data_IF_929534791226
#
_entry.id   IF_929534791226
#
_cell.length_a   1.000
_cell.length_b   1.000
_cell.length_c   1.000
_cell.angle_alpha   90.00
_cell.angle_beta   90.00
_cell.angle_gamma   90.00
#
_symmetry.space_group_name_H-M   'P 1'
#
loop_
_entity.id
_entity.type
_entity.pdbx_description
1 polymer ?
#
# COMPACT_ATOMS: atom_id res chain seq x y z
N UNK A 1 13.67 8.48 37.87
CA UNK A 1 14.38 8.50 37.10
C UNK A 1 15.81 7.60 37.11
N UNK A 2 15.82 6.60 36.61
CA UNK A 2 16.86 5.59 36.68
C UNK A 2 18.43 6.28 36.20
N UNK A 3 19.25 6.71 36.58
CA UNK A 3 20.50 6.77 36.12
C UNK A 3 20.99 5.44 36.01
N UNK A 4 21.67 5.30 34.37
CA UNK A 4 22.24 4.34 33.86
C UNK A 4 24.12 4.71 34.16
N UNK A 5 24.81 3.48 34.67
CA UNK A 5 26.13 3.88 34.79
C UNK A 5 27.03 3.77 33.50
N UNK A 6 28.29 4.43 33.56
CA UNK A 6 28.87 4.66 32.31
C UNK A 6 29.39 3.77 32.00
N UNK A 7 29.78 2.69 32.63
CA UNK A 7 29.78 1.36 31.89
C UNK A 7 28.99 0.47 31.59
N UNK A 8 27.33 0.83 31.90
CA UNK A 8 26.57 0.07 30.80
C UNK A 8 26.42 0.61 29.81
N UNK A 9 26.55 1.75 29.52
CA UNK A 9 27.06 2.72 28.36
C UNK A 9 27.89 2.14 27.16
N UNK A 10 29.26 1.93 27.66
CA UNK A 10 29.80 1.66 27.63
C UNK A 10 29.91 -0.25 27.16
N UNK A 11 29.85 -0.86 28.06
CA UNK A 11 29.39 -2.32 27.65
C UNK A 11 28.32 -2.66 26.21
N UNK A 12 27.50 -1.77 26.37
CA UNK A 12 26.62 -2.25 25.50
C UNK A 12 27.02 -0.90 23.98
N UNK A 13 27.90 -0.36 24.12
CA UNK A 13 28.78 0.05 23.12
C UNK A 13 29.86 -0.43 22.17
N UNK A 14 30.27 -1.62 22.95
CA UNK A 14 31.47 -2.30 22.96
C UNK A 14 31.27 -3.35 22.10
N UNK A 15 29.37 -4.14 22.84
CA UNK A 15 29.42 -5.64 22.29
C UNK A 15 28.77 -5.32 21.29
N UNK A 16 28.21 -4.40 20.59
CA UNK A 16 27.26 -3.96 19.47
C UNK A 16 27.97 -3.62 18.10
N UNK A 17 28.96 -3.34 18.39
CA UNK A 17 29.58 -2.65 17.54
C UNK A 17 30.46 -3.28 15.64
N UNK A 18 31.11 -4.35 16.39
CA UNK A 18 32.13 -5.53 15.52
C UNK A 18 31.27 -6.58 14.37
N UNK A 19 30.50 -6.90 14.46
CA UNK A 19 29.64 -7.76 13.59
C UNK A 19 28.56 -7.53 12.90
N UNK A 20 28.16 -6.70 12.66
CA UNK A 20 27.51 -6.44 11.63
C UNK A 20 27.62 -5.41 10.32
N UNK A 21 27.50 -5.94 9.26
CA UNK A 21 27.91 -5.38 7.70
C UNK A 21 26.64 -5.47 7.42
N UNK A 22 27.24 -4.88 5.95
CA UNK A 22 26.58 -4.27 4.81
C UNK A 22 27.21 -4.36 3.79
N UNK A 23 26.59 -4.90 2.50
CA UNK A 23 26.66 -4.22 1.56
C UNK A 23 25.99 -3.89 0.21
N UNK A 24 25.86 -3.15 -0.35
CA UNK A 24 24.80 -2.23 -1.56
C UNK A 24 25.53 -2.59 -2.82
N UNK A 25 24.79 -3.13 -3.67
CA UNK A 25 25.40 -3.06 -5.18
C UNK A 25 24.18 -2.14 -5.84
N UNK A 26 24.87 -1.27 -6.69
CA UNK A 26 23.96 -0.42 -7.77
C UNK A 26 24.31 -1.14 -9.36
N UNK A 27 23.86 -1.38 -9.75
CA UNK A 27 23.44 -2.14 -11.28
C UNK A 27 22.60 -0.66 -13.12
N UNK A 28 24.04 0.12 -12.75
CA UNK A 28 23.46 1.19 -13.93
C UNK A 28 24.04 0.80 -15.27
N UNK A 29 23.29 0.57 -16.40
CA UNK A 29 23.75 0.26 -17.90
C UNK A 29 24.79 -0.87 -17.27
N UNK A 30 25.86 -0.42 -18.12
CA UNK A 30 26.88 -2.13 -17.81
C UNK A 30 28.17 -1.44 -16.88
N UNK A 31 27.70 -0.62 -15.81
CA UNK A 31 28.35 -0.36 -14.88
C UNK A 31 27.80 -1.07 -13.52
N UNK A 32 28.90 -1.77 -12.85
CA UNK A 32 28.11 -2.36 -11.18
C UNK A 32 28.77 -1.15 -10.12
N UNK A 33 28.17 -1.00 -9.11
CA UNK A 33 29.07 -0.19 -8.03
C UNK A 33 28.76 -0.91 -6.88
N UNK A 34 30.05 -1.07 -6.38
CA UNK A 34 30.00 -2.27 -4.57
C UNK A 34 30.10 -1.04 -3.82
N UNK A 35 29.35 -1.45 -2.79
CA UNK A 35 29.85 -0.35 -1.50
C UNK A 35 29.83 -1.12 -0.40
N UNK A 36 30.78 -1.48 0.67
CA UNK A 36 30.84 -2.13 1.64
C UNK A 36 30.59 -1.20 2.79
N UNK A 37 30.90 -1.98 4.13
CA UNK A 37 30.94 -1.42 5.43
C UNK A 37 32.33 -0.45 5.58
N UNK A 38 33.02 -0.25 4.84
CA UNK A 38 33.93 0.79 4.61
C UNK A 38 33.66 1.85 3.48
N UNK A 39 32.78 2.10 2.87
CA UNK A 39 32.33 2.75 2.09
C UNK A 39 31.46 3.24 2.47
N UNK A 40 30.44 2.93 2.98
CA UNK A 40 29.14 2.98 3.86
C UNK A 40 28.86 4.14 4.96
N UNK A 41 28.70 5.06 4.87
CA UNK A 41 28.58 6.26 6.13
C UNK A 41 27.37 5.94 7.13
N UNK A 42 26.47 5.53 6.34
CA UNK A 42 24.58 5.55 7.14
C UNK A 42 24.08 4.91 5.80
N UNK A 43 22.97 4.27 6.30
CA UNK A 43 21.91 3.50 5.87
C UNK A 43 20.19 3.56 6.46
N UNK A 44 19.87 3.67 5.93
CA UNK A 44 18.12 3.76 6.23
C UNK A 44 17.41 3.31 5.88
N UNK A 45 16.88 1.70 5.95
CA UNK A 45 15.88 1.15 5.19
C UNK A 45 14.65 1.47 6.42
N UNK A 46 13.26 1.53 5.05
CA UNK A 46 11.94 1.94 5.95
C UNK A 46 10.76 1.27 4.97
N UNK A 47 10.02 0.35 5.73
CA UNK A 47 9.02 -0.35 5.21
C UNK A 47 7.60 0.41 6.07
N UNK A 48 6.54 0.38 5.85
CA UNK A 48 5.32 0.86 6.34
C UNK A 48 4.42 0.94 5.16
N UNK A 49 3.30 -0.52 6.10
CA UNK A 49 2.02 -0.81 5.04
C UNK A 49 0.54 -0.79 6.27
N UNK A 50 -0.17 -0.48 5.95
CA UNK A 50 -1.49 -0.43 6.06
C UNK A 50 -2.39 -1.71 5.99
N UNK A 51 -2.29 -2.16 6.69
CA UNK A 51 -3.09 -3.67 6.73
C UNK A 51 -4.74 -3.59 6.16
N UNK A 52 -5.05 -2.72 6.41
CA UNK A 52 -6.26 -1.98 6.00
C UNK A 52 -6.08 -1.32 4.26
N UNK A 53 -4.90 -1.50 4.28
CA UNK A 53 -4.93 -0.99 2.93
C UNK A 53 -4.99 0.69 2.40
N UNK A 54 -5.51 1.21 3.27
CA UNK A 54 -6.25 2.58 3.18
C UNK A 54 -5.37 3.61 2.81
N UNK A 55 -3.95 3.14 2.59
CA UNK A 55 -3.20 4.13 2.73
C UNK A 55 -1.98 3.28 1.26
N UNK A 56 -1.72 3.83 0.69
CA UNK A 56 -0.38 3.43 -0.04
C UNK A 56 0.69 3.04 0.72
N UNK A 57 1.43 1.99 0.53
CA UNK A 57 2.83 1.41 1.41
C UNK A 57 3.85 2.26 1.24
N UNK A 58 4.71 2.17 2.16
CA UNK A 58 6.23 2.97 2.09
C UNK A 58 7.78 1.85 2.16
N UNK A 59 8.47 1.81 0.72
CA UNK A 59 9.34 0.96 1.05
C UNK A 59 10.41 1.76 0.40
N UNK A 60 10.99 2.22 1.14
CA UNK A 60 12.25 3.39 0.97
C UNK A 60 13.57 2.86 1.59
N UNK A 61 14.67 3.24 0.97
CA UNK A 61 16.08 3.01 1.23
C UNK A 61 16.62 4.21 0.65
N UNK A 62 17.25 5.01 1.66
CA UNK A 62 18.84 6.10 1.80
C UNK A 62 20.31 5.67 2.47
N UNK A 63 20.98 5.42 1.92
CA UNK A 63 22.28 5.69 2.34
C UNK A 63 23.53 6.42 1.70
N UNK A 64 23.93 6.35 2.32
CA UNK A 64 25.41 7.73 2.36
C UNK A 64 26.69 6.72 2.39
N UNK A 65 27.70 7.53 1.08
CA UNK A 65 28.89 6.84 1.06
C UNK A 65 29.83 7.87 1.40
N UNK A 66 31.10 7.45 2.07
CA UNK A 66 32.18 8.90 2.07
C UNK A 66 32.89 9.24 0.45
N UNK A 67 32.45 10.23 0.25
CA UNK A 67 32.75 10.72 -1.21
C UNK A 67 34.47 11.64 -1.44
N UNK A 68 35.44 11.41 -0.19
CA UNK A 68 36.95 12.00 -0.01
C UNK A 68 37.19 12.26 -1.62
N UNK A 69 37.05 11.20 -2.60
CA UNK A 69 37.59 11.80 -4.25
C UNK A 69 36.86 12.20 -4.75
N UNK A 70 35.95 12.93 -4.24
CA UNK A 70 34.47 13.24 -5.35
C UNK A 70 34.28 12.73 -6.65
N UNK A 71 33.85 11.36 -6.83
CA UNK A 71 33.56 10.75 -7.64
C UNK A 71 32.46 10.60 -8.14
N UNK A 72 31.54 11.33 -6.89
CA UNK A 72 29.84 11.29 -6.91
C UNK A 72 29.63 12.89 -7.08
N UNK A 73 30.76 13.56 -7.03
CA UNK A 73 30.41 15.18 -7.13
C UNK A 73 30.24 15.54 -8.61
N UNK A 74 28.79 16.66 -8.44
CA UNK A 74 28.21 16.78 -9.90
C UNK A 74 29.30 17.51 -10.70
N UNK A 75 30.36 18.28 -9.93
CA UNK A 75 30.90 19.36 -10.49
C UNK A 75 32.56 18.38 -11.24
N UNK A 76 32.76 17.41 -10.88
CA UNK A 76 33.55 16.07 -11.00
C UNK A 76 33.49 15.65 -12.72
N UNK A 77 33.47 16.36 -13.87
CA UNK A 77 33.51 15.79 -15.27
C UNK A 77 34.04 14.60 -15.77
N UNK A 78 34.93 14.17 -15.19
CA UNK A 78 35.05 12.59 -15.34
C UNK A 78 35.15 11.61 -14.26
N UNK A 79 33.78 12.04 -13.04
CA UNK A 79 33.57 11.39 -12.25
C UNK A 79 32.67 10.33 -12.72
N UNK A 80 31.68 9.60 -11.85
CA UNK A 80 30.83 8.32 -11.87
C UNK A 80 29.46 8.99 -11.70
N UNK A 81 29.02 10.16 -10.75
CA UNK A 81 27.81 10.84 -10.55
C UNK A 81 27.15 11.27 -12.60
N UNK A 82 27.68 11.34 -13.49
CA UNK A 82 27.21 11.53 -14.72
C UNK A 82 26.73 10.37 -15.23
N UNK A 83 27.92 9.10 -15.19
CA UNK A 83 27.25 8.16 -16.01
C UNK A 83 25.95 6.87 -15.08
N UNK A 84 25.76 7.43 -13.78
CA UNK A 84 24.89 7.27 -12.92
C UNK A 84 23.41 6.98 -13.73
N UNK A 85 22.31 5.82 -13.89
CA UNK A 85 21.25 5.80 -14.86
C UNK A 85 20.39 5.98 -13.63
N UNK A 86 19.20 6.92 -13.32
CA UNK A 86 18.33 7.22 -12.57
C UNK A 86 17.13 5.77 -13.02
N UNK A 87 16.84 5.32 -11.77
CA UNK A 87 15.91 4.02 -11.95
C UNK A 87 16.88 3.05 -12.13
N UNK A 88 18.14 2.72 -11.90
CA UNK A 88 19.34 1.55 -11.25
C UNK A 88 18.30 0.82 -10.38
N UNK A 89 19.04 -0.57 -10.91
CA UNK A 89 18.79 -1.58 -9.66
C UNK A 89 19.44 -1.46 -8.68
N UNK A 90 19.05 -1.99 -7.48
CA UNK A 90 20.14 -1.50 -5.70
C UNK A 90 19.61 -2.89 -5.76
N UNK A 91 20.61 -3.39 -5.23
CA UNK A 91 20.53 -4.55 -4.09
C UNK A 91 21.03 -4.50 -2.89
N UNK A 92 20.31 -4.81 -1.67
CA UNK A 92 21.22 -4.74 -0.33
C UNK A 92 21.30 -5.56 0.52
N UNK A 93 21.96 -6.12 1.16
CA UNK A 93 22.16 -7.10 2.10
C UNK A 93 22.70 -6.55 3.19
N UNK A 94 22.26 -6.97 4.26
CA UNK A 94 22.69 -6.86 5.71
C UNK A 94 23.68 -8.51 6.19
N UNK A 95 24.40 -8.53 7.33
CA UNK A 95 24.95 -9.96 7.28
C UNK A 95 25.85 -9.58 8.63
N UNK A 96 25.68 -10.98 9.44
CA UNK A 96 26.42 -11.23 10.18
C UNK A 96 28.13 -12.07 10.93
N UNK A 97 28.63 -11.62 11.41
CA UNK A 97 30.04 -12.32 11.96
C UNK A 97 29.78 -13.25 12.91
N UNK A 98 29.42 -14.58 12.23
CA UNK A 98 29.27 -15.73 13.07
C UNK A 98 30.86 -16.44 13.68
N UNK A 99 31.83 -16.40 12.87
CA UNK A 99 32.80 -16.26 13.81
C UNK A 99 34.07 -15.66 13.04
N UNK A 100 35.33 -15.08 13.61
CA UNK A 100 36.47 -14.72 13.32
C UNK A 100 36.42 -14.24 11.38
N UNK A 101 36.03 -13.27 10.86
CA UNK A 101 36.63 -13.20 9.58
C UNK A 101 35.54 -13.95 8.43
N UNK A 102 34.44 -14.67 9.44
CA UNK A 102 33.01 -15.28 8.74
C UNK A 102 31.56 -14.57 8.66
N UNK A 103 31.45 -13.81 7.84
CA UNK A 103 30.20 -13.20 7.46
C UNK A 103 29.02 -14.17 6.77
N UNK A 104 27.90 -14.23 7.95
CA UNK A 104 26.69 -14.98 6.76
C UNK A 104 25.57 -13.64 6.55
N UNK A 105 25.30 -13.22 5.55
CA UNK A 105 24.71 -12.68 4.61
C UNK A 105 22.99 -13.08 4.54
N UNK A 106 22.60 -12.13 5.09
CA UNK A 106 20.92 -12.44 5.00
C UNK A 106 20.73 -12.26 3.20
N UNK A 107 19.31 -12.27 3.23
CA UNK A 107 18.20 -12.07 2.20
C UNK A 107 18.67 -10.74 1.54
N UNK A 108 18.63 -10.26 0.06
CA UNK A 108 18.88 -9.13 -0.15
C UNK A 108 17.20 -8.60 -0.04
N UNK A 109 17.64 -7.26 0.06
CA UNK A 109 16.13 -6.16 -0.88
C UNK A 109 16.52 -5.55 -1.62
N UNK A 110 15.82 -5.64 -2.67
CA UNK A 110 15.54 -4.79 -3.89
C UNK A 110 15.00 -3.42 -4.03
N UNK A 111 15.95 -2.44 -4.38
CA UNK A 111 15.36 -1.02 -4.83
C UNK A 111 15.50 -0.26 -6.07
N UNK A 112 14.91 0.58 -6.30
CA UNK A 112 15.09 1.41 -7.80
C UNK A 112 15.68 2.85 -7.22
N UNK A 113 16.70 3.13 -7.74
CA UNK A 113 17.23 4.10 -7.24
C UNK A 113 16.05 6.04 -8.09
N UNK A 114 15.99 6.19 -6.84
CA UNK A 114 15.27 7.62 -7.27
C UNK A 114 16.04 9.12 -8.01
N UNK A 115 16.69 9.12 -7.77
CA UNK A 115 17.94 10.15 -8.82
C UNK A 115 19.42 10.07 -8.34
N UNK A 116 19.90 10.41 -9.02
CA UNK A 116 21.50 10.80 -8.85
C UNK A 116 21.71 11.25 -7.52
N UNK A 117 22.72 11.03 -6.92
CA UNK A 117 23.08 11.40 -5.73
C UNK A 117 23.26 12.79 -5.57
N UNK A 118 22.98 13.20 -4.00
CA UNK A 118 23.46 14.18 -3.94
C UNK A 118 24.73 14.30 -2.96
N UNK A 119 25.31 15.39 -3.47
CA UNK A 119 26.71 15.51 -2.25
C UNK A 119 26.70 16.89 -1.69
N UNK A 120 27.14 16.43 -0.31
CA UNK A 120 27.45 17.57 0.29
C UNK A 120 28.64 17.48 1.33
N UNK A 121 29.55 18.06 1.62
CA UNK A 121 30.72 18.13 2.81
C UNK A 121 31.59 17.01 2.64
N UNK A 122 31.85 16.29 1.39
CA UNK A 122 32.27 14.53 1.07
C UNK A 122 31.28 13.69 1.21
N UNK A 123 30.33 13.89 1.31
CA UNK A 123 29.48 12.51 2.11
C UNK A 123 28.51 12.71 0.41
N UNK A 124 28.42 11.27 -0.54
CA UNK A 124 27.00 11.09 -1.11
C UNK A 124 26.22 10.16 -0.82
N UNK A 125 24.66 11.10 -1.19
CA UNK A 125 23.49 10.38 -0.40
C UNK A 125 22.94 9.84 -1.62
N UNK A 126 22.29 8.74 -1.62
CA UNK A 126 21.16 8.22 -2.61
C UNK A 126 20.11 7.85 -1.75
N UNK A 127 18.88 8.10 -2.77
CA UNK A 127 17.64 7.79 -2.44
C UNK A 127 17.25 6.58 -3.23
N UNK A 128 16.31 5.76 -2.88
CA UNK A 128 15.54 4.54 -3.96
C UNK A 128 13.88 4.21 -3.17
N UNK A 129 13.43 3.24 -3.72
CA UNK A 129 12.22 3.16 -3.39
C UNK A 129 12.03 1.92 -3.97
N UNK A 130 11.11 1.16 -3.69
CA UNK A 130 10.66 -0.17 -4.48
C UNK A 130 9.73 -0.07 -5.68
N UNK A 131 10.41 -1.06 -6.34
CA UNK A 131 9.29 -1.02 -7.88
C UNK A 131 8.10 -0.64 -7.63
N UNK A 132 7.16 -1.62 -6.84
CA UNK A 132 5.53 -1.10 -5.95
C UNK A 132 5.91 0.45 -5.87
N UNK A 133 6.93 1.08 -5.02
CA UNK A 133 6.41 2.32 -4.54
C UNK A 133 6.80 3.59 -5.37
N UNK A 134 7.20 2.75 -6.77
CA UNK A 134 8.05 3.75 -8.11
C UNK A 134 6.54 3.60 -9.30
N UNK A 135 5.61 2.91 -9.09
CA UNK A 135 4.31 3.08 -9.92
C UNK A 135 3.38 4.48 -10.11
N UNK A 136 3.84 5.22 -10.13
CA UNK A 136 4.24 7.05 -10.15
C UNK A 136 3.29 7.49 -11.29
N UNK A 137 3.57 6.70 -13.08
CA UNK A 137 2.56 7.01 -14.05
C UNK A 137 1.02 6.61 -13.54
N UNK A 138 0.69 7.83 -14.67
CA UNK A 138 -0.75 7.52 -14.25
C UNK A 138 -1.75 6.42 -14.98
N UNK A 139 -2.76 5.62 -14.33
CA UNK A 139 -3.50 4.50 -14.86
C UNK A 139 -4.76 4.94 -15.67
N UNK A 140 -5.13 5.24 -16.37
CA UNK A 140 -6.58 5.87 -16.86
C UNK A 140 -7.42 5.32 -17.52
N UNK A 141 -7.27 4.18 -18.03
CA UNK A 141 -7.64 2.93 -19.15
C UNK A 141 -9.18 2.07 -18.05
N UNK A 142 -10.00 2.50 -16.73
CA UNK A 142 -10.95 2.32 -16.44
C UNK A 142 -11.86 2.30 -17.03
N UNK A 143 -12.89 1.38 -16.79
CA UNK A 143 -14.29 1.24 -18.03
C UNK A 143 -15.23 0.88 -17.20
N UNK A 144 -16.42 1.52 -17.18
CA UNK A 144 -17.85 1.03 -16.71
C UNK A 144 -17.77 -0.50 -17.44
N UNK A 145 -17.83 -1.22 -16.29
CA UNK A 145 -18.17 -2.64 -17.02
C UNK A 145 -18.19 -3.83 -15.77
N UNK A 146 -18.88 -5.00 -15.21
CA UNK A 146 -18.65 -5.85 -14.70
C UNK A 146 -17.62 -6.22 -14.59
N UNK A 147 -16.53 -6.35 -13.28
CA UNK A 147 -15.07 -7.26 -13.32
C UNK A 147 -15.30 -7.43 -11.83
N UNK A 148 -13.67 -8.68 -11.92
CA UNK A 148 -13.68 -8.91 -11.00
C UNK A 148 -11.96 -8.48 -10.26
N UNK A 149 -12.06 -7.93 -9.09
CA UNK A 149 -10.75 -7.28 -8.60
C UNK A 149 -9.76 -7.85 -8.92
N UNK A 150 -9.56 -8.95 -9.59
CA UNK A 150 -8.44 -9.88 -9.55
C UNK A 150 -7.89 -9.24 -10.89
N UNK A 151 -8.46 -9.50 -12.23
CA UNK A 151 -8.45 -8.91 -13.46
C UNK A 151 -8.21 -7.22 -13.52
N UNK A 152 -9.03 -6.50 -12.87
CA UNK A 152 -8.26 -5.05 -12.45
C UNK A 152 -6.97 -4.32 -11.87
N UNK A 153 -6.23 -5.46 -10.53
CA UNK A 153 -5.18 -5.27 -10.56
C UNK A 153 -4.47 -6.09 -11.66
N UNK A 154 -4.51 -6.97 -11.93
CA UNK A 154 -3.54 -7.51 -13.13
C UNK A 154 -3.64 -6.47 -14.59
N UNK A 155 -4.95 -6.25 -14.76
CA UNK A 155 -4.25 -4.96 -15.46
C UNK A 155 -4.24 -3.68 -15.94
N UNK A 156 -3.76 -3.23 -14.00
CA UNK A 156 -3.38 -1.93 -13.90
C UNK A 156 -1.42 -2.25 -13.26
N UNK A 157 -1.06 -3.70 -13.47
CA UNK A 157 0.13 -4.33 -12.95
C UNK A 157 0.56 -4.18 -14.12
N UNK A 158 0.12 -4.67 -15.60
CA UNK A 158 0.41 -4.59 -16.92
C UNK A 158 0.55 -3.38 -18.05
N UNK A 159 -0.40 -2.51 -17.23
CA UNK A 159 -0.21 -1.61 -17.74
C UNK A 159 1.00 -0.90 -17.38
N UNK A 160 1.30 -0.61 -16.32
CA UNK A 160 2.41 -0.25 -15.48
C UNK A 160 4.24 -0.82 -15.85
N UNK A 161 3.65 -1.94 -16.87
CA UNK A 161 4.50 -2.78 -17.45
C UNK A 161 5.65 -3.89 -16.50
N UNK A 162 4.88 -4.03 -15.27
CA UNK A 162 5.29 -5.34 -14.56
C UNK A 162 5.34 -6.33 -15.04
N UNK A 163 6.11 -7.63 -15.13
CA UNK A 163 6.38 -8.88 -15.35
C UNK A 163 5.03 -9.71 -14.52
N UNK A 164 4.64 -10.40 -15.55
CA UNK A 164 3.74 -11.80 -14.26
C UNK A 164 5.01 -12.63 -13.33
N UNK A 165 6.00 -12.40 -13.50
CA UNK A 165 6.83 -13.01 -12.59
C UNK A 165 7.33 -12.23 -11.49
N UNK A 166 7.03 -11.06 -11.25
CA UNK A 166 7.26 -9.64 -10.31
C UNK A 166 6.23 -9.45 -9.71
N UNK A 167 4.91 -10.25 -9.90
CA UNK A 167 3.67 -9.72 -9.11
C UNK A 167 3.31 -11.33 -8.89
N UNK A 168 2.40 -11.04 -7.21
CA UNK A 168 1.28 -12.05 -7.02
C UNK A 168 0.08 -11.21 -6.18
N UNK A 169 -0.93 -11.99 -7.68
CA UNK A 169 -2.30 -11.83 -6.45
C UNK A 169 -2.97 -12.43 -6.20
N UNK A 170 -3.74 -12.62 -5.60
CA UNK A 170 -4.46 -13.68 -4.60
C UNK A 170 -5.64 -14.25 -5.39
N UNK A 171 -5.88 -15.45 -5.54
CA UNK A 171 -7.15 -15.57 -6.66
C UNK A 171 -8.25 -15.44 -5.90
N UNK A 172 -8.59 -15.22 -4.48
CA UNK A 172 -10.14 -14.72 -4.02
C UNK A 172 -10.32 -13.36 -4.40
N UNK A 173 -9.81 -12.68 -5.05
CA UNK A 173 -9.99 -11.34 -5.72
C UNK A 173 -10.82 -11.48 -6.96
N UNK A 174 -10.77 -13.35 -7.60
CA UNK A 174 -11.41 -13.24 -8.66
C UNK A 174 -13.24 -13.27 -8.15
N UNK A 175 -13.43 -13.16 -6.69
CA UNK A 175 -14.90 -13.58 -6.23
C UNK A 175 -15.68 -12.07 -5.49
N UNK A 176 -14.23 -11.48 -6.23
CA UNK A 176 -14.96 -10.04 -5.46
C UNK A 176 -14.89 -9.03 -6.97
N UNK A 177 -16.47 -8.51 -7.10
CA UNK A 177 -17.08 -8.29 -8.28
C UNK A 177 -17.40 -6.35 -7.82
N UNK A 178 -17.26 -5.76 -9.52
CA UNK A 178 -17.23 -4.51 -9.10
C UNK A 178 -17.57 -3.99 -10.16
N UNK A 179 -18.67 -2.97 -10.82
CA UNK A 179 -19.11 -2.64 -11.65
C UNK A 179 -18.49 -1.09 -12.14
N UNK A 180 -17.61 -0.66 -10.90
CA UNK A 180 -16.96 0.61 -10.92
C UNK A 180 -16.06 1.05 -11.55
N UNK A 181 -15.39 1.99 -13.04
CA UNK A 181 -14.41 2.09 -13.57
C UNK A 181 -13.69 2.99 -12.21
N UNK A 182 -12.04 2.03 -12.76
CA UNK A 182 -10.81 2.28 -12.05
C UNK A 182 -10.81 3.96 -12.38
N UNK A 183 -10.66 4.89 -11.45
CA UNK A 183 -10.45 6.35 -11.20
C UNK A 183 -9.22 6.58 -12.34
N UNK A 184 -8.45 7.72 -12.93
CA UNK A 184 -7.79 8.32 -13.39
C UNK A 184 -6.95 8.88 -12.07
N UNK A 185 -5.61 7.77 -11.99
CA UNK A 185 -4.87 8.03 -10.40
C UNK A 185 -3.16 7.42 -11.54
N UNK A 186 -2.86 7.12 -10.04
CA UNK A 186 -1.17 6.65 -10.64
C UNK A 186 -1.58 5.36 -10.33
N UNK A 187 -0.57 4.25 -10.97
CA UNK A 187 -1.14 2.82 -10.95
C UNK A 187 -0.92 2.42 -9.24
N UNK A 188 -0.16 2.65 -8.46
CA UNK A 188 -0.09 2.56 -6.81
C UNK A 188 -0.99 2.79 -6.00
N UNK A 189 -2.14 4.21 -6.54
CA UNK A 189 -2.82 4.25 -5.96
C UNK A 189 -4.16 3.54 -6.37
N UNK A 190 -4.22 3.13 -7.79
CA UNK A 190 -5.50 2.21 -8.29
C UNK A 190 -5.04 0.80 -7.73
N UNK A 191 -4.00 0.43 -7.39
CA UNK A 191 -3.71 -1.00 -6.61
C UNK A 191 -4.08 -0.89 -5.04
N UNK A 192 -3.84 0.44 -4.86
CA UNK A 192 -4.07 0.59 -3.08
C UNK A 192 -5.76 0.26 -3.05
N UNK A 193 -6.64 1.20 -3.92
CA UNK A 193 -8.23 1.22 -4.21
C UNK A 193 -8.29 -0.16 -4.23
N UNK A 194 -7.67 -1.08 -5.47
CA UNK A 194 -8.27 -2.78 -4.96
C UNK A 194 -7.86 -3.49 -4.02
N UNK A 195 -6.86 -3.58 -3.65
CA UNK A 195 -6.57 -4.03 -2.31
C UNK A 195 -7.22 -3.62 -1.00
N UNK A 196 -7.24 -2.72 -1.03
CA UNK A 196 -8.61 -2.09 0.13
C UNK A 196 -9.84 -2.55 -0.12
N UNK A 197 -10.30 -2.64 -1.45
CA UNK A 197 -11.64 -3.06 -1.83
C UNK A 197 -11.87 -4.62 -1.54
N UNK A 198 -10.55 -5.33 -1.76
CA UNK A 198 -9.94 -6.52 -1.83
C UNK A 198 -10.41 -7.26 -0.15
N UNK A 199 -10.14 -6.02 0.93
CA UNK A 199 -9.70 -6.75 2.49
C UNK A 199 -8.00 -7.56 2.66
N UNK A 200 -7.58 -6.42 1.11
CA UNK A 200 -6.17 -7.40 1.25
C UNK A 200 -4.66 -6.17 1.42
N UNK A 201 -3.91 -6.90 1.70
CA UNK A 201 -2.50 -5.98 1.75
C UNK A 201 -1.99 -5.67 0.46
N UNK A 202 -1.20 -4.65 0.15
CA UNK A 202 -0.44 -4.37 -0.93
C UNK A 202 1.20 -3.83 -0.30
N UNK A 203 2.33 -5.07 -0.39
CA UNK A 203 3.23 -4.75 -0.35
C UNK A 203 4.41 -5.61 -1.19
N UNK A 204 5.42 -5.26 -1.11
CA UNK A 204 6.47 -6.08 -2.36
C UNK A 204 7.44 -7.59 -0.68
N UNK A 205 7.42 -8.21 -1.40
CA UNK A 205 8.24 -9.28 -0.35
C UNK A 205 9.29 -10.28 -0.99
N UNK A 206 10.34 -9.56 -0.94
CA UNK A 206 11.35 -10.05 -1.69
C UNK A 206 11.91 -9.56 -3.51
N UNK A 207 11.69 -8.74 -3.53
CA UNK A 207 11.22 -8.38 -4.88
C UNK A 207 10.01 -8.53 -5.98
N UNK A 208 9.16 -9.33 -5.11
CA UNK A 208 7.93 -9.35 -5.75
C UNK A 208 6.62 -8.47 -5.24
N UNK A 209 6.14 -7.99 -5.77
CA UNK A 209 4.60 -7.11 -5.17
C UNK A 209 3.36 -8.03 -5.14
N UNK A 210 2.92 -8.07 -4.15
CA UNK A 210 1.63 -9.01 -3.66
C UNK A 210 0.75 -7.98 -3.41
N UNK A 211 -0.14 -8.81 -3.79
CA UNK A 211 -1.61 -8.40 -2.92
C UNK A 211 -2.15 -9.71 -2.22
N UNK A 212 -2.23 -9.75 -1.09
CA UNK A 212 -2.46 -10.72 -0.42
C UNK A 212 -3.81 -10.62 0.48
N UNK A 213 -4.74 -11.29 0.78
CA UNK A 213 -5.60 -11.47 2.02
C UNK A 213 -4.74 -11.04 3.24
N UNK A 214 -5.50 -9.98 3.98
CA UNK A 214 -5.16 -10.12 5.42
C UNK A 214 -6.17 -10.41 6.65
N UNK A 215 -4.94 -11.31 7.48
CA UNK A 215 -6.36 -11.27 9.21
C UNK A 215 -5.84 -10.55 10.32
N UNK A 216 -6.48 -10.13 10.91
CA UNK A 216 -5.84 -9.96 12.34
C UNK A 216 -5.63 -11.32 13.20
N UNK A 217 -5.97 -12.56 13.25
CA UNK A 217 -5.75 -13.89 13.83
C UNK A 217 -4.36 -14.17 13.54
N UNK A 218 -3.17 -13.59 13.29
CA UNK A 218 -2.12 -14.03 12.90
C UNK A 218 -1.49 -14.03 14.70
N UNK A 219 -0.63 -15.14 14.18
CA UNK A 219 -0.18 -15.94 16.05
C UNK A 219 1.63 -15.66 15.73
N UNK A 220 2.10 -14.96 16.19
CA UNK A 220 4.00 -15.02 16.14
C UNK A 220 4.07 -16.54 16.48
N UNK A 221 5.46 -17.14 15.53
CA UNK A 221 5.64 -18.00 15.79
C UNK A 221 6.79 -18.34 16.53
N UNK A 222 7.42 -17.51 16.27
CA UNK A 222 8.78 -17.81 17.55
C UNK A 222 9.72 -16.89 17.54
N UNK A 223 9.27 -15.54 17.12
CA UNK A 223 10.57 -14.84 17.32
C UNK A 223 9.95 -13.65 18.66
N UNK A 224 11.04 -13.44 19.68
CA UNK A 224 10.98 -12.71 21.06
C UNK A 224 11.58 -11.53 21.00
N UNK A 225 10.41 -10.28 20.64
CA UNK A 225 11.50 -8.75 21.11
C UNK A 225 11.54 -9.14 22.87
N UNK A 226 12.93 -9.56 23.55
CA UNK A 226 13.18 -9.29 24.40
C UNK A 226 13.44 -8.03 25.03
N UNK A 227 13.08 -7.51 26.45
CA UNK A 227 13.62 -6.19 27.22
C UNK A 227 14.92 -6.03 26.91
N UNK A 228 15.91 -6.73 26.55
CA UNK A 228 17.51 -6.43 26.88
C UNK A 228 17.75 -6.14 25.08
N UNK A 229 16.87 -6.08 24.57
CA UNK A 229 17.23 -5.59 22.89
C UNK A 229 16.68 -4.49 22.96
N UNK A 230 15.83 -3.78 23.42
CA UNK A 230 14.78 -2.37 23.84
C UNK A 230 16.06 -1.35 24.30
N UNK A 231 16.08 -0.12 23.53
CA UNK A 231 16.59 0.94 24.12
C UNK A 231 16.40 1.70 25.40
N UNK A 232 16.85 2.24 26.32
CA UNK A 232 16.57 2.77 27.47
C UNK A 232 15.27 4.12 27.10
N UNK A 233 14.27 4.16 27.25
CA UNK A 233 13.10 4.70 27.17
C UNK A 233 12.43 4.70 25.54
N UNK A 234 13.32 3.03 25.02
CA UNK A 234 12.78 3.21 23.51
C UNK A 234 11.55 3.01 22.67
N UNK A 235 10.53 2.87 24.08
CA UNK A 235 9.06 2.65 23.65
C UNK A 235 8.17 3.44 24.04
N UNK A 236 7.29 3.84 23.46
CA UNK A 236 6.01 4.61 23.44
C UNK A 236 4.93 3.90 23.07
N UNK A 237 3.59 4.17 24.01
CA UNK A 237 2.95 3.52 23.54
C UNK A 237 1.60 4.71 23.53
N UNK A 238 0.60 4.09 22.69
CA UNK A 238 -0.44 4.91 22.10
C UNK A 238 -1.58 4.11 22.46
N UNK A 239 -2.60 4.50 22.74
CA UNK A 239 -3.98 3.88 23.07
C UNK A 239 -5.16 4.88 22.72
N UNK A 240 -6.06 4.35 21.07
CA UNK A 240 -6.70 5.24 20.74
C UNK A 240 -8.16 4.78 21.20
N UNK A 241 -9.39 5.76 21.62
CA UNK A 241 -10.59 5.78 21.81
C UNK A 241 -11.30 4.41 21.84
N UNK A 242 -12.05 3.99 22.68
CA UNK A 242 -12.83 2.47 22.06
C UNK A 242 -13.69 3.26 20.34
N UNK A 243 -13.35 1.84 19.60
CA UNK A 243 -14.14 2.32 18.76
C UNK A 243 -15.61 2.14 18.73
N UNK A 244 -16.40 3.09 18.35
CA UNK A 244 -18.00 2.74 18.45
C UNK A 244 -18.68 2.49 17.26
N UNK A 245 -18.93 2.57 16.50
CA UNK A 245 -19.24 1.91 14.88
C UNK A 245 -18.08 2.46 13.76
N UNK A 246 -18.23 1.25 12.83
CA UNK A 246 -17.68 1.32 11.74
C UNK A 246 -18.53 1.42 10.53
N UNK A 247 -18.81 2.64 9.53
CA UNK A 247 -19.45 3.35 8.42
C UNK A 247 -18.89 2.50 7.23
N UNK A 248 -19.19 2.24 6.16
CA UNK A 248 -18.48 2.37 4.57
C UNK A 248 -19.65 2.79 3.56
N UNK A 249 -19.00 3.43 2.51
CA UNK A 249 -19.76 4.11 1.53
C UNK A 249 -20.15 2.60 0.29
N UNK A 250 -21.42 2.69 -0.04
CA UNK A 250 -21.89 2.12 -1.33
C UNK A 250 -21.71 3.07 -2.46
N UNK A 251 -21.51 2.58 -3.74
CA UNK A 251 -20.94 3.37 -4.71
C UNK A 251 -21.56 2.97 -5.87
N UNK A 252 -23.07 3.73 -6.35
CA UNK A 252 -23.70 3.41 -7.59
C UNK A 252 -23.63 4.15 -8.61
N UNK A 253 -23.39 3.47 -9.80
CA UNK A 253 -22.66 3.91 -11.11
C UNK A 253 -24.19 4.28 -12.03
N UNK A 254 -24.55 5.43 -12.27
CA UNK A 254 -26.07 5.53 -12.90
C UNK A 254 -25.70 6.32 -14.25
N UNK A 255 -25.09 5.65 -15.53
CA UNK A 255 -25.56 5.87 -16.94
C UNK A 255 -26.92 6.74 -16.88
N UNK A 256 -26.78 7.67 -17.50
CA UNK A 256 -27.79 8.56 -18.43
C UNK A 256 -28.31 7.89 -19.86
N UNK A 257 -29.56 7.38 -20.11
CA UNK A 257 -30.42 6.87 -20.90
C UNK A 257 -30.11 7.68 -22.11
N UNK A 258 -29.55 8.46 -22.46
CA UNK A 258 -29.09 9.40 -23.64
C UNK A 258 -27.77 9.98 -23.70
N UNK A 259 -27.07 9.15 -25.03
CA UNK A 259 -26.21 10.09 -25.02
C UNK A 259 -26.00 11.25 -25.72
N UNK A 260 -25.34 12.00 -24.47
CA UNK A 260 -24.66 13.55 -25.22
C UNK A 260 -23.28 14.07 -25.00
N UNK A 261 -22.73 15.03 -26.03
CA UNK A 261 -22.00 15.48 -25.65
C UNK A 261 -20.99 16.04 -24.46
N UNK A 262 -20.19 14.78 -23.88
CA UNK A 262 -19.21 14.97 -23.01
C UNK A 262 -18.38 16.31 -22.69
N UNK A 263 -17.64 16.61 -23.28
CA UNK A 263 -17.00 17.12 -23.91
C UNK A 263 -15.91 17.79 -25.20
N UNK A 264 -15.79 18.59 -25.48
CA UNK A 264 -14.63 19.07 -27.08
C UNK A 264 -13.50 19.73 -26.75
N UNK A 265 -12.11 19.08 -27.25
CA UNK A 265 -11.19 19.29 -27.22
C UNK A 265 -10.38 19.94 -28.55
N UNK A 266 -9.86 20.98 -28.24
CA UNK A 266 -9.08 21.59 -29.88
C UNK A 266 -8.02 21.16 -29.81
N UNK A 267 -7.35 20.53 -30.65
CA UNK A 267 -6.13 19.97 -30.73
C UNK A 267 -5.50 20.43 -31.82
N UNK A 268 -3.90 20.63 -32.11
CA UNK A 268 -2.94 20.98 -33.22
C UNK A 268 -2.47 19.47 -33.89
N UNK A 269 -2.74 18.99 -35.33
CA UNK A 269 -2.35 18.14 -35.78
C UNK A 269 -1.24 18.54 -36.96
N UNK A 270 0.29 17.41 -36.61
CA UNK A 270 1.32 17.82 -37.85
C UNK A 270 1.52 16.08 -38.26
N UNK A 271 1.04 16.38 -39.19
CA UNK A 271 0.89 14.87 -40.03
C UNK A 271 0.20 13.67 -39.43
N UNK A 272 0.91 12.90 -38.47
CA UNK A 272 0.54 12.24 -37.48
C UNK A 272 0.82 12.43 -36.02
N UNK A 273 -0.46 12.62 -35.16
CA UNK A 273 -0.39 13.03 -33.84
C UNK A 273 -0.81 12.03 -33.27
N UNK A 274 -0.50 11.43 -32.28
CA UNK A 274 -0.85 10.72 -30.96
C UNK A 274 -1.67 11.84 -29.84
N UNK A 275 -2.78 11.03 -29.71
CA UNK A 275 -3.69 12.26 -29.12
C UNK A 275 -4.31 10.97 -27.43
N UNK A 276 -3.97 11.84 -26.84
CA UNK A 276 -4.92 11.60 -25.26
C UNK A 276 -5.60 12.72 -24.79
N UNK A 277 -6.67 12.42 -24.41
CA UNK A 277 -7.66 13.85 -23.83
C UNK A 277 -8.16 12.80 -22.58
N UNK A 278 -8.45 13.46 -21.34
CA UNK A 278 -8.97 13.02 -20.19
C UNK A 278 -10.84 13.98 -20.31
N UNK A 279 -11.57 13.23 -19.76
CA UNK A 279 -12.97 13.49 -19.91
C UNK A 279 -14.01 12.82 -18.94
N UNK A 280 -15.14 13.66 -18.32
CA UNK A 280 -16.04 13.85 -17.36
C UNK A 280 -16.42 11.92 -17.56
N UNK A 281 -16.32 11.34 -16.15
CA UNK A 281 -17.13 10.26 -16.38
C UNK A 281 -18.66 9.91 -17.25
N UNK A 282 -17.65 8.83 -17.90
CA UNK A 282 -19.24 8.80 -18.99
C UNK A 282 -18.93 6.98 -19.12
N UNK A 283 -19.87 6.43 -20.07
CA UNK A 283 -19.78 4.83 -20.80
C UNK A 283 -19.95 5.57 -22.15
N UNK A 284 -19.79 4.28 -23.10
CA UNK A 284 -20.46 4.31 -24.36
C UNK A 284 -20.30 5.09 -25.43
N UNK A 285 -18.74 5.56 -25.27
CA UNK A 285 -17.80 6.88 -25.50
C UNK A 285 -17.81 6.41 -27.17
N UNK A 286 -17.79 7.65 -27.93
CA UNK A 286 -17.43 7.84 -29.70
C UNK A 286 -16.84 9.14 -29.24
N UNK A 287 -15.89 9.12 -30.65
CA UNK A 287 -15.28 10.05 -31.18
C UNK A 287 -15.59 10.74 -32.62
N UNK A 288 -15.50 11.89 -32.39
CA UNK A 288 -16.17 12.56 -33.70
C UNK A 288 -15.19 13.95 -33.77
N UNK A 289 -14.83 14.34 -35.19
CA UNK A 289 -13.98 15.53 -35.59
C UNK A 289 -14.49 16.05 -36.62
N UNK A 290 -14.27 17.78 -36.74
CA UNK A 290 -15.14 18.46 -36.81
C UNK A 290 -14.71 19.00 -38.61
N UNK A 291 -14.04 17.85 -39.19
CA UNK A 291 -13.72 18.23 -40.93
C UNK A 291 -13.34 16.28 -41.15
N UNK A 292 -14.08 16.57 -42.32
CA UNK A 292 -13.42 15.50 -43.54
C UNK A 292 -12.30 15.44 -43.69
N UNK A 293 -11.21 16.30 -43.36
CA UNK A 293 -9.79 16.69 -43.95
C UNK A 293 -8.60 15.70 -42.86
N UNK A 294 -9.46 15.48 -41.65
CA UNK A 294 -8.36 14.87 -41.06
C UNK A 294 -9.34 13.00 -40.76
N UNK A 295 -7.84 12.41 -40.73
CA UNK A 295 -8.26 10.92 -40.22
C UNK A 295 -8.15 11.22 -38.67
N UNK A 296 -9.33 10.50 -38.33
CA UNK A 296 -8.94 9.61 -36.82
C UNK A 296 -8.95 8.05 -37.00
N UNK A 297 -8.02 7.37 -36.16
CA UNK A 297 -7.86 5.77 -35.92
C UNK A 297 -7.45 5.53 -34.89
N UNK A 298 -7.08 4.75 -34.68
CA UNK A 298 -6.88 3.51 -33.23
C UNK A 298 -7.24 3.99 -32.17
N UNK A 299 -8.51 4.31 -32.13
CA UNK A 299 -9.76 5.22 -31.23
C UNK A 299 -9.55 3.85 -29.96
N UNK A 300 -9.37 4.07 -28.76
CA UNK A 300 -9.24 3.22 -27.45
C UNK A 300 -9.95 4.65 -26.60
N UNK A 301 -11.59 4.17 -26.21
CA UNK A 301 -12.26 4.42 -25.33
C UNK A 301 -12.35 4.21 -23.75
N UNK A 302 -11.78 5.55 -22.99
CA UNK A 302 -12.81 4.71 -21.14
C UNK A 302 -13.20 5.54 -20.74
N UNK A 303 -13.49 4.77 -18.87
CA UNK A 303 -14.61 5.79 -18.77
C UNK A 303 -14.42 7.12 -18.32
N UNK A 304 -12.97 7.69 -18.79
CA UNK A 304 -12.50 9.01 -18.66
C UNK A 304 -11.56 9.69 -19.24
N UNK A 305 -11.38 9.07 -20.38
CA UNK A 305 -10.16 8.67 -21.24
C UNK A 305 -10.21 8.05 -22.27
N UNK A 306 -9.44 8.51 -23.60
CA UNK A 306 -9.42 8.23 -25.00
C UNK A 306 -8.09 8.56 -25.31
N UNK A 307 -7.25 7.34 -26.18
CA UNK A 307 -6.52 7.46 -26.90
C UNK A 307 -7.02 7.37 -28.25
N UNK A 308 -6.45 8.07 -29.33
CA UNK A 308 -6.67 7.64 -30.73
C UNK A 308 -5.45 8.87 -31.22
N UNK A 309 -5.36 8.38 -32.84
CA UNK A 309 -4.34 9.45 -33.88
C UNK A 309 -4.99 9.86 -34.56
N UNK A 310 -4.63 10.96 -34.92
CA UNK A 310 -5.23 12.30 -35.78
C UNK A 310 -4.19 12.11 -36.73
N UNK A 311 -4.71 12.22 -38.32
CA UNK A 311 -3.59 12.69 -39.36
C UNK A 311 -4.46 13.43 -40.21
N UNK A 312 -3.41 14.44 -40.44
CA UNK A 312 -4.42 15.62 -41.10
C UNK A 312 -2.74 16.87 -40.73
N UNK A 313 -3.17 18.13 -41.03
CA UNK A 313 -2.55 19.41 -40.82
C UNK A 313 -3.34 20.62 -40.17
N UNK A 314 -3.41 20.98 -39.26
CA UNK A 314 -4.02 22.02 -38.78
C UNK A 314 -4.62 21.91 -37.05
N UNK A 315 -5.28 22.49 -37.06
CA UNK A 315 -6.17 22.49 -35.50
C UNK A 315 -7.69 22.01 -36.02
N UNK A 316 -8.10 20.98 -35.34
CA UNK A 316 -9.12 20.53 -35.31
C UNK A 316 -9.69 20.35 -33.77
N UNK A 317 -11.11 20.44 -33.85
CA UNK A 317 -12.13 19.77 -32.86
C UNK A 317 -12.20 18.19 -32.77
N UNK A 318 -11.89 17.47 -31.52
CA UNK A 318 -12.82 16.27 -31.45
C UNK A 318 -13.77 16.55 -30.35
N UNK A 319 -14.71 15.75 -30.44
CA UNK A 319 -16.34 15.94 -29.76
C UNK A 319 -16.41 14.25 -29.01
N UNK A 320 -16.03 14.47 -27.90
CA UNK A 320 -16.44 12.96 -26.86
C UNK A 320 -18.10 13.15 -26.94
N UNK A 321 -19.17 12.04 -27.57
CA UNK A 321 -19.91 11.62 -27.09
C UNK A 321 -19.94 10.28 -26.46
N UNK A 322 -21.26 10.34 -25.39
CA UNK A 322 -21.30 9.66 -24.47
C UNK A 322 -22.58 9.14 -23.60
N UNK A 323 -22.66 8.14 -22.71
CA UNK A 323 -23.76 8.21 -21.80
C UNK A 323 -22.99 9.03 -20.41
N UNK A 324 -23.21 9.80 -19.85
CA UNK A 324 -22.63 10.72 -18.77
C UNK A 324 -23.32 9.59 -17.57
N UNK A 325 -22.11 9.13 -16.34
CA UNK A 325 -22.26 8.77 -15.05
C UNK A 325 -22.76 9.46 -14.05
N UNK A 326 -23.75 9.43 -13.27
CA UNK A 326 -24.08 9.98 -12.34
C UNK A 326 -23.23 9.10 -11.26
N UNK A 327 -23.02 9.20 -10.32
CA UNK A 327 -22.32 8.83 -9.05
C UNK A 327 -23.75 8.94 -7.74
N UNK A 328 -23.97 7.77 -6.97
CA UNK A 328 -25.08 7.91 -6.18
C UNK A 328 -24.28 7.61 -4.74
N UNK A 329 -24.50 7.89 -3.96
CA UNK A 329 -23.58 7.35 -2.61
C UNK A 329 -24.98 6.60 -1.22
N UNK A 330 -24.91 5.56 -0.64
CA UNK A 330 -25.41 5.15 0.44
C UNK A 330 -23.91 5.02 1.80
N UNK A 331 -24.43 4.54 2.36
CA UNK A 331 -23.64 4.26 3.74
C UNK A 331 -24.44 3.81 4.64
N UNK A 332 -23.86 2.53 4.88
CA UNK A 332 -24.50 1.40 5.63
C UNK A 332 -22.82 1.56 6.99
N UNK A 333 -23.60 1.12 8.11
CA UNK A 333 -22.82 1.28 8.91
C UNK A 333 -23.15 0.02 10.56
N UNK A 334 -22.63 0.17 10.91
CA UNK A 334 -22.64 -1.51 12.19
C UNK A 334 -21.52 -0.80 13.70
N UNK A 335 -22.55 -1.12 14.59
CA UNK A 335 -22.49 -0.44 15.91
C UNK A 335 -21.72 -1.50 16.71
N UNK A 336 -20.25 -1.50 16.51
CA UNK A 336 -19.43 -2.30 17.93
C UNK A 336 -19.23 -2.32 18.63
N UNK A 337 -19.74 -1.11 19.98
CA UNK A 337 -19.83 -0.93 20.97
C UNK A 337 -21.02 0.00 21.79
N UNK A 338 -21.21 0.06 22.52
CA UNK A 338 -22.55 0.87 23.23
C UNK A 338 -21.78 1.97 23.85
N UNK A 339 -20.10 2.49 23.76
CA UNK A 339 -19.71 3.53 24.07
C UNK A 339 -19.80 4.61 23.23
N UNK A 340 -20.85 5.44 22.87
CA UNK A 340 -21.55 6.62 21.94
C UNK A 340 -20.56 7.52 21.96
N UNK A 341 -19.11 7.62 23.15
CA UNK A 341 -18.61 8.85 22.97
C UNK A 341 -17.39 8.21 22.37
N UNK A 342 -16.80 7.11 21.38
CA UNK A 342 -16.04 6.12 20.51
C UNK A 342 -15.85 6.73 19.20
N UNK A 343 -15.01 6.64 19.10
CA UNK A 343 -14.44 6.92 17.32
C UNK A 343 -15.29 6.11 16.74
N UNK A 344 -15.76 6.40 15.07
CA UNK A 344 -16.35 6.65 14.53
C UNK A 344 -15.10 6.13 13.16
N UNK A 345 -15.18 5.32 12.61
CA UNK A 345 -14.37 4.53 11.42
C UNK A 345 -15.25 4.72 10.24
N UNK A 346 -14.67 5.13 9.10
CA UNK A 346 -15.54 6.14 7.84
C UNK A 346 -14.46 5.23 6.76
N UNK A 347 -15.48 4.42 5.94
CA UNK A 347 -14.57 3.59 5.06
C UNK A 347 -15.15 4.02 3.78
N UNK A 348 -14.24 4.28 2.68
CA UNK A 348 -14.36 4.89 1.41
C UNK A 348 -14.18 4.73 0.66
N UNK A 349 -14.28 3.70 -0.46
CA UNK A 349 -13.63 2.95 -1.76
C UNK A 349 -14.86 2.94 -2.56
N UNK A 350 -14.48 3.39 -3.88
CA UNK A 350 -14.98 3.72 -4.85
C UNK A 350 -15.62 2.07 -5.35
N UNK A 351 -14.84 1.32 -5.27
CA UNK A 351 -14.97 -0.18 -6.15
C UNK A 351 -15.80 -1.31 -5.34
N UNK A 352 -16.50 -0.33 -4.03
CA UNK A 352 -17.42 -0.71 -3.21
C UNK A 352 -19.14 -0.86 -4.03
N UNK A 353 -19.28 -1.29 -4.89
CA UNK A 353 -20.46 -1.45 -5.81
C UNK A 353 -21.79 -2.50 -5.50
N UNK A 354 -21.42 -3.27 -4.39
CA UNK A 354 -22.71 -4.48 -3.47
C UNK A 354 -22.52 -3.84 -2.15
N UNK A 355 -24.06 -4.53 -1.48
CA UNK A 355 -23.80 -4.50 -0.63
C UNK A 355 -23.56 -5.77 0.32
N UNK A 356 -23.70 -6.14 -0.59
CA UNK A 356 -22.58 -7.97 -0.12
C UNK A 356 -20.97 -7.49 0.30
N UNK A 357 -20.31 -6.59 -0.52
CA UNK A 357 -18.88 -6.38 -0.03
C UNK A 357 -18.75 -5.20 0.90
N UNK A 358 -19.84 -4.53 0.52
CA UNK A 358 -19.66 -3.26 1.79
C UNK A 358 -19.86 -3.60 3.44
N UNK A 359 -20.66 -4.73 3.75
CA UNK A 359 -20.70 -5.24 4.71
C UNK A 359 -19.28 -5.70 5.05
N UNK A 360 -18.80 -7.09 4.39
CA UNK A 360 -17.46 -7.79 4.57
C UNK A 360 -16.60 -6.76 4.72
N UNK A 361 -16.18 -5.69 4.19
CA UNK A 361 -15.82 -4.61 4.46
C UNK A 361 -15.67 -3.72 5.69
N UNK A 362 -16.85 -3.75 6.11
CA UNK A 362 -17.14 -2.98 7.38
C UNK A 362 -16.88 -4.05 8.52
N UNK A 363 -16.78 -5.44 8.34
CA UNK A 363 -16.94 -6.48 9.55
C UNK A 363 -15.02 -6.62 9.56
N UNK A 364 -14.49 -6.33 8.24
CA UNK A 364 -13.05 -6.93 8.49
C UNK A 364 -12.16 -5.56 8.69
N UNK A 365 -12.40 -4.37 8.53
CA UNK A 365 -12.60 -3.02 9.31
C UNK A 365 -12.50 -3.20 10.80
N UNK A 366 -13.79 -3.09 10.94
CA UNK A 366 -13.79 -3.83 12.89
C UNK A 366 -13.15 -4.50 13.75
N UNK A 367 -12.95 -6.00 12.79
CA UNK A 367 -12.11 -7.09 13.56
C UNK A 367 -10.89 -6.65 13.81
N UNK A 368 -9.88 -5.09 13.24
CA UNK A 368 -8.94 -5.17 13.02
C UNK A 368 -8.79 -3.92 13.79
N UNK A 369 -10.12 -2.83 13.96
CA UNK A 369 -10.01 -1.82 14.54
C UNK A 369 -10.28 -1.70 16.00
N UNK A 370 -10.44 -2.94 16.48
CA UNK A 370 -10.94 -3.28 18.28
C UNK A 370 -9.02 -3.25 18.83
N UNK A 371 -8.40 -3.58 18.21
CA UNK A 371 -7.12 -3.85 18.49
C UNK A 371 -6.91 -2.40 18.65
N UNK A 372 -6.21 -1.40 19.47
CA UNK A 372 -6.53 -0.42 20.37
C UNK A 372 -5.47 -0.07 20.37
N UNK A 373 -4.18 -0.49 20.92
CA UNK A 373 -2.79 0.11 21.50
C UNK A 373 -1.44 -0.46 19.96
N UNK A 374 -0.67 0.47 19.91
CA UNK A 374 0.00 0.63 19.25
C UNK A 374 1.06 1.44 20.20
N UNK A 375 2.61 0.45 19.63
CA UNK A 375 3.56 0.68 20.48
C UNK A 375 4.72 1.26 19.24
N UNK A 376 5.73 2.23 19.53
CA UNK A 376 6.50 2.05 19.12
C UNK A 376 7.81 1.99 19.84
N UNK A 377 8.86 0.85 19.11
CA UNK A 377 10.19 0.31 19.88
C UNK A 377 11.06 0.69 18.89
N UNK A 378 12.06 1.48 19.89
CA UNK A 378 13.32 1.43 19.17
C UNK A 378 14.32 0.09 19.95
N UNK A 379 14.91 -0.67 18.91
CA UNK A 379 15.50 -1.86 19.45
C UNK A 379 16.85 -2.00 18.70
N UNK A 380 17.29 -2.76 19.05
CA UNK A 380 18.78 -3.51 18.21
C UNK A 380 18.50 -3.51 16.52
N UNK A 381 17.48 -3.30 16.44
CA UNK A 381 17.64 -4.00 14.73
C UNK A 381 17.52 -5.19 14.18
N UNK A 382 16.69 -6.02 13.76
CA UNK A 382 16.86 -7.28 13.14
C UNK A 382 16.30 -7.13 11.28
N UNK A 383 17.20 -7.14 10.72
CA UNK A 383 16.57 -6.54 8.84
C UNK A 383 15.80 -7.78 8.90
N UNK A 384 15.82 -9.09 9.09
CA UNK A 384 14.66 -10.56 8.70
C UNK A 384 13.61 -10.28 8.96
N UNK A 385 12.84 -8.94 10.02
CA UNK A 385 11.85 -8.93 10.16
C UNK A 385 11.17 -7.97 9.10
N UNK A 386 9.44 -8.16 9.03
CA UNK A 386 9.30 -7.28 7.72
C UNK A 386 7.88 -6.93 8.39
N UNK A 387 7.12 -6.11 7.44
CA UNK A 387 6.06 -5.63 7.65
C UNK A 387 4.91 -6.61 7.66
N UNK A 388 3.80 -6.82 8.74
CA UNK A 388 2.81 -7.50 8.41
C UNK A 388 3.44 -9.05 9.69
N UNK A 389 4.42 -8.98 10.22
CA UNK A 389 5.08 -10.05 10.67
C UNK A 389 4.18 -10.09 12.01
N UNK A 390 3.93 -11.04 12.59
CA UNK A 390 3.70 -11.62 14.00
C UNK A 390 4.73 -11.57 15.11
N UNK A 391 5.15 -10.76 16.35
CA UNK A 391 5.84 -11.18 17.23
C UNK A 391 5.86 -11.33 18.60
N UNK A 392 6.26 -11.65 19.15
CA UNK A 392 6.31 -11.81 21.10
C UNK A 392 6.73 -10.07 21.31
N UNK A 393 6.25 -9.19 22.19
CA UNK A 393 7.05 -8.33 22.56
C UNK A 393 7.26 -8.75 24.33
N UNK A 394 8.23 -9.10 24.95
CA UNK A 394 8.20 -9.02 26.35
C UNK A 394 7.97 -7.53 27.39
N UNK A 395 7.14 -7.51 28.08
CA UNK A 395 6.96 -6.59 29.23
C UNK A 395 7.42 -6.66 30.80
N UNK A 396 8.00 -5.37 31.39
CA UNK A 396 8.28 -5.50 32.11
C UNK A 396 7.09 -5.97 33.55
N UNK A 397 5.97 -6.46 33.16
CA UNK A 397 4.81 -7.12 33.68
C UNK A 397 5.57 -8.92 33.77
N UNK A 398 6.26 -9.04 33.22
CA UNK A 398 6.59 -10.31 32.95
C UNK A 398 5.71 -11.45 32.18
N UNK A 399 4.95 -11.11 31.63
CA UNK A 399 4.20 -11.47 30.33
C UNK A 399 4.45 -10.91 29.02
N UNK A 400 4.17 -11.75 27.30
CA UNK A 400 4.19 -11.07 26.43
C UNK A 400 2.69 -10.53 25.64
N UNK A 401 3.16 -9.48 25.20
CA UNK A 401 1.78 -9.07 24.12
C UNK A 401 2.10 -9.82 22.58
N UNK A 402 0.66 -9.66 21.77
CA UNK A 402 1.24 -10.43 20.47
C UNK A 402 1.71 -9.15 19.99
N UNK A 403 2.18 -8.61 18.83
CA UNK A 403 2.80 -7.70 18.25
C UNK A 403 2.48 -7.86 16.63
N UNK A 404 1.39 -7.24 15.99
CA UNK A 404 1.85 -7.43 14.64
C UNK A 404 2.73 -5.96 14.15
N UNK A 405 3.75 -6.21 13.14
CA UNK A 405 4.32 -5.19 12.71
C UNK A 405 3.65 -4.41 11.45
N UNK A 406 4.00 -2.97 12.01
CA UNK A 406 2.75 -1.78 11.08
C UNK A 406 4.11 -1.18 10.15
N UNK A 407 4.89 -0.93 11.08
CA UNK A 407 6.21 -0.20 10.43
C UNK A 407 7.34 -0.77 10.97
N UNK A 408 8.64 -0.62 9.56
CA UNK A 408 10.32 -1.12 10.59
C UNK A 408 11.30 -0.31 9.69
N UNK A 409 12.01 0.70 10.71
CA UNK A 409 13.26 0.61 10.15
C UNK A 409 14.50 0.47 10.55
N UNK A 410 15.37 -0.31 9.69
CA UNK A 410 16.09 -0.50 9.94
C UNK A 410 17.77 0.45 9.69
N UNK A 411 18.50 1.04 10.85
CA UNK A 411 19.44 1.93 10.24
C UNK A 411 20.86 0.90 10.66
N UNK A 412 22.00 1.61 9.71
CA UNK A 412 23.42 1.31 10.12
C UNK A 412 24.10 2.36 10.00
N UNK A 413 25.09 2.97 10.93
CA UNK A 413 26.05 3.38 11.07
C UNK A 413 27.27 2.96 11.55
N UNK A 414 27.62 1.72 11.27
CA UNK A 414 28.73 1.07 11.53
C UNK A 414 28.42 0.11 13.07
N UNK A 415 26.89 0.10 12.99
CA UNK A 415 26.10 -1.03 13.89
C UNK A 415 24.25 -0.92 13.01
N UNK A 416 23.97 -1.81 13.04
CA UNK A 416 22.41 -2.48 13.10
C UNK A 416 21.61 -1.64 14.44
N UNK A 417 20.64 -1.32 13.91
CA UNK A 417 19.64 -0.40 15.04
C UNK A 417 18.42 -0.47 14.45
N UNK A 418 17.23 -0.77 15.19
CA UNK A 418 15.68 -0.53 14.45
C UNK A 418 14.77 0.06 15.27
N UNK A 419 13.82 0.47 14.68
CA UNK A 419 12.29 0.88 15.00
C UNK A 419 11.26 0.08 14.81
N UNK A 420 10.10 -0.44 15.57
CA UNK A 420 9.29 -1.17 14.99
C UNK A 420 8.49 -0.16 15.39
N UNK A 421 7.03 0.13 14.73
CA UNK A 421 5.84 0.20 15.04
C UNK A 421 5.09 -0.85 15.03
N UNK A 422 4.66 -1.28 16.44
CA UNK A 422 3.56 -2.68 16.24
C UNK A 422 2.39 -2.18 16.79
N UNK A 423 1.00 -3.08 16.46
CA UNK A 423 -0.38 -3.31 16.91
C UNK A 423 0.10 -4.00 17.87
N UNK A 424 -1.00 -3.76 19.42
CA UNK A 424 -0.64 -5.19 20.03
C UNK A 424 -1.77 -5.90 19.51
N UNK A 425 -2.31 -7.22 19.18
CA UNK A 425 -2.96 -8.55 19.12
C UNK A 425 -3.83 -9.16 20.19
N UNK A 426 -3.54 -8.14 21.73
CA UNK A 426 -4.29 -8.74 22.91
C UNK A 426 -5.60 -8.81 22.72
N UNK A 427 -5.75 -10.51 23.49
CA UNK A 427 -7.44 -10.54 23.01
C UNK A 427 -8.08 -9.43 23.51
N UNK A 428 -9.43 -9.35 23.24
CA UNK A 428 -10.42 -8.35 23.49
C UNK A 428 -11.72 -9.01 23.85
N UNK A 429 -12.31 -9.58 25.38
CA UNK A 429 -13.35 -9.83 25.41
C UNK A 429 -14.01 -8.81 25.61
N UNK A 430 -15.04 -9.51 25.55
CA UNK A 430 -16.47 -8.88 25.65
C UNK A 430 -17.18 -7.74 24.45
N UNK A 431 -16.53 -8.21 22.81
CA UNK A 431 -17.12 -7.43 21.98
C UNK A 431 -17.86 -7.98 20.59
N UNK A 432 -19.03 -8.07 20.96
CA UNK A 432 -20.23 -8.00 19.98
C UNK A 432 -21.20 -7.37 18.82
N UNK A 433 -21.26 -8.03 17.89
CA UNK A 433 -21.84 -6.98 16.88
C UNK A 433 -23.66 -6.64 17.79
N UNK A 434 -23.85 -5.24 17.41
CA UNK A 434 -24.88 -5.05 17.81
C UNK A 434 -26.28 -4.39 16.73
N UNK A 435 -27.22 -4.67 16.69
CA UNK A 435 -28.25 -4.65 15.39
C UNK A 435 -28.68 -2.96 15.92
N UNK A 436 -29.61 -2.38 15.76
CA UNK A 436 -30.18 -0.93 15.41
C UNK A 436 -30.52 -0.56 16.21
N UNK A 437 -31.32 -1.72 16.78
CA UNK A 437 -32.19 -1.87 18.73
C UNK A 437 -30.98 -1.79 19.48
N UNK A 438 -29.81 -1.84 19.40
CA UNK A 438 -28.84 -1.94 20.17
C UNK A 438 -28.47 -3.74 21.37
N UNK A 439 -29.40 -4.39 20.61
CA UNK A 439 -28.92 -6.00 21.06
C UNK A 439 -28.37 -6.60 20.15
N UNK A 440 -27.84 -7.25 21.08
CA UNK A 440 -26.60 -8.48 20.42
C UNK A 440 -27.07 -9.52 19.23
N UNK A 441 -26.55 -8.90 18.37
CA UNK A 441 -26.42 -10.22 17.14
C UNK A 441 -26.34 -11.38 17.64
N UNK A 442 -27.30 -12.42 17.08
CA UNK A 442 -26.83 -14.27 17.33
C UNK A 442 -26.59 -14.51 15.91
N UNK A 443 -25.86 -15.94 15.95
CA UNK A 443 -26.05 -16.36 14.59
C UNK A 443 -27.43 -17.31 14.40
N UNK A 444 -26.99 -18.43 13.70
CA UNK A 444 -28.36 -19.24 13.39
C UNK A 444 -28.74 -20.01 14.65
N UNK A 445 -27.46 -20.22 15.55
CA UNK A 445 -27.70 -21.40 16.78
C UNK A 445 -27.94 -20.39 17.90
N UNK A 446 -28.29 -19.33 18.03
CA UNK A 446 -28.55 -18.58 18.89
C UNK A 446 -27.39 -18.06 19.54
N UNK A 447 -26.22 -18.07 19.30
CA UNK A 447 -24.76 -18.10 19.59
C UNK A 447 -24.49 -16.23 19.34
N UNK A 448 -24.25 -15.80 20.59
CA UNK A 448 -23.67 -14.16 20.22
C UNK A 448 -22.22 -14.04 19.35
N UNK A 449 -22.85 -12.93 18.33
CA UNK A 449 -21.50 -13.19 17.16
C UNK A 449 -20.66 -12.20 17.75
N UNK A 450 -19.32 -12.70 17.55
CA UNK A 450 -18.36 -11.90 18.93
C UNK A 450 -17.69 -10.99 17.23
N UNK A 451 -16.80 -10.68 17.56
CA UNK A 451 -16.01 -9.63 16.37
C UNK A 451 -14.56 -10.06 16.13
N UNK A 452 -14.37 -11.74 16.16
CA UNK A 452 -13.41 -12.14 16.08
C UNK A 452 -13.81 -13.62 15.26
N UNK A 453 -14.43 -13.83 14.43
CA UNK A 453 -14.31 -14.61 13.56
C UNK A 453 -15.33 -15.40 12.68
N UNK A 454 -14.64 -14.99 11.32
CA UNK A 454 -15.81 -15.22 9.89
C UNK A 454 -16.40 -16.71 9.88
N UNK A 455 -15.85 -17.61 10.88
CA UNK A 455 -16.02 -18.57 10.69
C UNK A 455 -17.52 -19.23 11.13
N UNK A 456 -18.28 -18.11 11.02
CA UNK A 456 -19.69 -18.59 11.71
C UNK A 456 -20.80 -17.86 11.42
N UNK A 457 -20.28 -17.19 10.10
CA UNK A 457 -21.19 -15.92 9.48
C UNK A 457 -21.70 -16.69 7.91
N UNK A 458 -22.08 -17.35 7.45
CA UNK A 458 -22.61 -17.59 6.49
C UNK A 458 -24.16 -16.50 6.79
N UNK A 459 -24.30 -15.74 5.61
CA UNK A 459 -25.43 -14.79 5.66
C UNK A 459 -26.40 -15.75 5.43
N UNK A 460 -27.67 -15.69 5.96
CA UNK A 460 -28.80 -16.47 5.61
C UNK A 460 -29.48 -15.97 4.67
N UNK A 461 -29.72 -14.72 4.21
CA UNK A 461 -29.80 -14.13 3.12
C UNK A 461 -28.96 -14.15 2.05
N UNK A 462 -29.84 -14.70 0.57
CA UNK A 462 -29.60 -15.23 -0.34
C UNK A 462 -29.08 -13.32 -1.03
N UNK A 463 -28.08 -13.54 -1.59
CA UNK A 463 -27.96 -12.12 -2.73
C UNK A 463 -29.25 -11.12 -3.03
N UNK A 464 -30.34 -12.36 -3.20
CA UNK A 464 -31.94 -11.75 -4.32
C UNK A 464 -32.74 -11.67 -2.75
N UNK A 465 -32.22 -11.42 -1.84
CA UNK A 465 -33.23 -11.40 -0.43
C UNK A 465 -32.53 -9.69 0.23
N UNK A 466 -31.30 -10.05 0.09
CA UNK A 466 -30.61 -8.51 0.43
C UNK A 466 -30.97 -6.90 -0.84
N UNK A 467 -31.13 -7.62 -2.19
CA UNK A 467 -31.71 -6.83 -3.16
C UNK A 467 -32.92 -6.32 -3.19
N UNK A 468 -33.86 -7.34 -2.56
CA UNK A 468 -35.05 -7.10 -2.27
C UNK A 468 -35.70 -6.17 -0.82
N UNK A 469 -34.76 -6.01 -0.31
CA UNK A 469 -34.66 -4.96 0.84
C UNK A 469 -34.30 -3.64 0.49
N UNK A 470 -33.02 -3.46 -0.53
CA UNK A 470 -33.15 -2.10 -1.10
C UNK A 470 -34.34 -1.65 -2.31
N UNK A 471 -35.00 -2.59 -2.98
CA UNK A 471 -36.46 -1.86 -3.74
C UNK A 471 -37.29 -1.71 -2.61
N UNK A 472 -37.48 -2.03 -1.66
CA UNK A 472 -38.48 -1.80 -0.64
C UNK A 472 -38.00 -0.57 0.14
N UNK A 473 -37.01 0.28 -0.21
CA UNK A 473 -36.57 1.18 0.69
C UNK A 473 -36.77 2.62 -0.53
N UNK A 474 -36.27 2.22 -1.30
CA UNK A 474 -36.49 2.88 -2.68
C UNK A 474 -38.23 3.47 -3.15
N UNK A 475 -38.94 2.81 -2.45
CA UNK A 475 -40.62 2.80 -2.84
C UNK A 475 -41.19 4.00 -1.86
N UNK A 476 -40.68 4.19 -1.05
CA UNK A 476 -41.49 5.00 -0.08
C UNK A 476 -40.32 6.26 0.17
N UNK A 477 -39.45 6.91 -0.77
CA UNK A 477 -39.13 8.20 -0.84
C UNK A 477 -40.03 9.07 -1.77
#
# INVERSE_FOLDING_TARGET
MKSTSENYQIKMAEQCRNRSYVKITIASGNETYIFTDKDIASVSKKEDVDPLSRRVPKETLSFSIFDFDGDYNPSNPIGKWSKLDENSKITIQFGFEISKGTIEWLSPDYYILDARPTVSSGVATFTASSELCKLTNKYYKGIYSNSNLYDLAVSVLEDAGINSQNYEVDNSLKNMLTNAPLPVSTHLNCLQLIAHAARCTLKTVSGVIKIEPFSSTITPDTFVLGLDSISLNGDTISKIETLYKVEANLYQYLPEEESKTIETFSIEVEDVTQCHIEYSLSCEQELAVSSENVTISNIHTYAQAADFTLEGNGTFIVTVTGKKITTSISTSESVISLNINGSTDSEKNQLITSSSEQYLLIYHVANYLLFRMTHQIKYRGNPELETLDALFVETSYGTYINGLILSHSINYNGAISGILTIKSLSEIQGVYLYDNEQDKVSDINDETIGVIGMTDYKSNYSSTEMDDFIEEVIQDV
#
